data_IF_708788562804
#
_entry.id   IF_708788562804
#
_cell.length_a   1.000
_cell.length_b   1.000
_cell.length_c   1.000
_cell.angle_alpha   90.00
_cell.angle_beta   90.00
_cell.angle_gamma   90.00
#
_symmetry.space_group_name_H-M   'P 1'
#
loop_
_entity.id
_entity.type
_entity.pdbx_description
1 polymer ?
#
# COMPACT_ATOMS: atom_id res chain seq x y z
N UNK A 1 -1.99 41.22 23.21
CA UNK A 1 -2.18 39.93 23.19
C UNK A 1 -2.12 38.97 21.95
N UNK A 2 -1.12 37.91 22.01
CA UNK A 2 -0.26 37.24 21.51
C UNK A 2 -0.85 36.12 20.90
N UNK A 3 -1.03 36.49 19.95
CA UNK A 3 -1.97 35.34 18.53
C UNK A 3 -1.23 34.03 18.83
N UNK A 4 -2.02 33.30 19.31
CA UNK A 4 -1.69 31.16 19.77
C UNK A 4 -2.03 31.07 18.48
N UNK A 5 -0.42 30.64 17.68
CA UNK A 5 -0.66 30.05 16.59
C UNK A 5 -1.13 28.87 16.19
N UNK A 6 -2.34 28.68 16.13
CA UNK A 6 -3.12 26.82 15.99
C UNK A 6 -1.93 26.00 15.23
N UNK A 7 -1.48 25.12 16.31
CA UNK A 7 -0.40 23.89 15.23
C UNK A 7 -1.66 23.58 14.20
N UNK A 8 -1.28 23.78 12.45
CA UNK A 8 -1.82 23.57 11.44
C UNK A 8 -1.27 21.85 11.39
N UNK A 9 -2.96 21.08 12.25
CA UNK A 9 -2.42 19.71 11.97
C UNK A 9 -2.18 19.49 10.77
N UNK A 10 -0.95 18.65 10.44
CA UNK A 10 -0.82 18.19 9.07
C UNK A 10 -1.46 16.57 9.05
N UNK A 11 -2.25 16.50 8.08
CA UNK A 11 -3.03 14.82 7.99
C UNK A 11 -1.74 14.21 6.78
N UNK A 12 -1.43 13.15 7.63
CA UNK A 12 -0.73 12.00 6.80
C UNK A 12 -1.53 11.68 5.89
N UNK A 13 -1.25 10.43 4.93
CA UNK A 13 -1.33 9.37 4.00
C UNK A 13 -1.95 8.39 4.73
N UNK A 14 -1.12 8.22 5.67
CA UNK A 14 -1.61 6.87 7.23
C UNK A 14 -3.34 7.47 7.52
N UNK A 15 -3.04 8.59 8.00
CA UNK A 15 -4.64 9.14 8.49
C UNK A 15 -5.64 9.29 7.27
N UNK A 16 -4.93 9.06 6.12
CA UNK A 16 -6.34 9.05 4.58
C UNK A 16 -6.74 7.60 4.74
N UNK A 17 -5.34 7.11 4.98
CA UNK A 17 -5.36 5.32 4.44
C UNK A 17 -6.65 4.80 5.64
N UNK A 18 -6.48 5.23 6.58
CA UNK A 18 -7.12 4.80 7.91
C UNK A 18 -8.74 5.11 8.11
N UNK A 19 -8.94 6.54 7.34
CA UNK A 19 -10.36 7.34 7.11
C UNK A 19 -11.19 6.32 6.35
N UNK A 20 -10.26 6.20 4.75
CA UNK A 20 -10.97 5.13 4.12
C UNK A 20 -11.50 3.54 4.33
N UNK A 21 -10.53 2.80 5.02
CA UNK A 21 -11.37 1.69 5.77
C UNK A 21 -12.03 1.74 6.73
N UNK A 22 -12.14 2.77 7.60
CA UNK A 22 -13.29 2.81 8.64
C UNK A 22 -14.65 3.34 8.01
N UNK A 23 -14.41 3.89 6.42
CA UNK A 23 -15.21 4.64 6.17
C UNK A 23 -16.33 3.24 5.16
N UNK A 24 -16.08 1.83 5.27
CA UNK A 24 -16.52 0.91 4.90
C UNK A 24 -17.25 1.55 3.34
N UNK A 25 -16.45 2.05 2.41
CA UNK A 25 -16.89 2.08 0.85
C UNK A 25 -16.97 0.74 0.11
N UNK A 26 -16.26 -0.31 0.41
CA UNK A 26 -16.23 -1.41 0.11
C UNK A 26 -16.57 -2.66 0.69
N UNK A 27 -17.70 -2.42 1.39
CA UNK A 27 -18.17 -3.66 1.86
C UNK A 27 -17.85 -5.05 1.39
N UNK A 28 -17.48 -5.86 1.66
CA UNK A 28 -17.67 -7.20 1.69
C UNK A 28 -16.18 -7.40 0.97
N UNK A 29 -15.80 -6.50 0.78
CA UNK A 29 -14.25 -6.84 0.08
C UNK A 29 -12.94 -7.18 1.22
N UNK A 30 -11.83 -7.74 1.11
CA UNK A 30 -10.67 -7.81 1.49
C UNK A 30 -10.29 -7.18 1.21
N UNK A 31 -9.20 -6.13 2.20
CA UNK A 31 -8.08 -5.28 1.91
C UNK A 31 -6.74 -5.49 2.09
N UNK A 32 -5.53 -5.31 1.32
CA UNK A 32 -4.44 -5.12 1.32
C UNK A 32 -4.09 -3.78 1.38
N UNK A 33 -2.74 -3.22 1.99
CA UNK A 33 -1.93 -1.99 2.10
C UNK A 33 -0.52 -2.16 1.35
N UNK A 34 -0.02 -0.82 0.78
CA UNK A 34 1.35 -1.43 0.16
C UNK A 34 1.55 -2.11 -0.53
N UNK A 35 0.46 -2.71 -1.48
CA UNK A 35 1.23 -4.15 -2.36
C UNK A 35 1.83 -4.03 -3.33
N UNK A 36 2.99 -4.27 -2.89
CA UNK A 36 4.25 -4.17 -3.94
C UNK A 36 4.11 -4.99 -5.68
N UNK A 37 4.30 -4.53 -6.22
CA UNK A 37 3.93 -5.20 -7.71
C UNK A 37 5.57 -5.90 -8.23
N UNK A 38 5.83 -6.82 -8.69
CA UNK A 38 7.08 -7.35 -9.25
C UNK A 38 7.72 -6.59 -10.15
N UNK A 39 7.10 -5.49 -11.05
CA UNK A 39 7.63 -4.28 -11.73
C UNK A 39 7.80 -3.41 -11.29
N UNK A 40 7.90 -3.18 -9.88
CA UNK A 40 8.56 -2.22 -9.02
C UNK A 40 7.45 -0.79 -8.78
N UNK A 41 7.04 -1.30 -8.59
CA UNK A 41 5.30 -0.37 -8.56
C UNK A 41 5.07 -0.78 -7.34
N UNK A 42 3.92 -0.16 -6.27
CA UNK A 42 3.25 0.11 -5.05
C UNK A 42 2.13 0.38 -5.37
N UNK A 43 0.74 -0.20 -4.87
CA UNK A 43 0.01 0.10 -4.45
C UNK A 43 -0.42 0.57 -3.21
N UNK A 44 -0.91 1.97 -2.82
CA UNK A 44 -1.14 2.15 -0.95
C UNK A 44 -2.38 1.40 -0.53
N UNK A 45 -3.29 1.46 -1.18
CA UNK A 45 -4.19 0.22 -1.02
C UNK A 45 -5.34 -0.36 -1.90
N UNK A 46 -4.91 -2.05 -1.90
CA UNK A 46 -6.15 -2.82 -2.58
C UNK A 46 -7.10 -3.52 -2.25
N UNK A 47 -8.36 -3.25 -2.86
CA UNK A 47 -9.73 -4.10 -2.38
C UNK A 47 -9.72 -5.34 -3.15
N UNK A 48 -10.32 -6.52 -2.56
CA UNK A 48 -10.63 -7.65 -3.43
C UNK A 48 -11.45 -8.03 -2.86
N UNK A 49 -12.04 -9.01 -3.61
CA UNK A 49 -13.18 -10.03 -3.35
C UNK A 49 -12.91 -11.52 -4.74
N UNK A 50 -14.00 -12.36 -4.91
CA UNK A 50 -14.32 -13.29 -5.78
C UNK A 50 -14.09 -12.30 -6.94
N UNK A 51 -12.85 -12.00 -8.01
CA UNK A 51 -13.43 -11.84 -9.44
C UNK A 51 -12.82 -10.45 -9.77
N UNK A 52 -12.95 -9.54 -8.48
CA UNK A 52 -12.76 -8.41 -8.36
C UNK A 52 -11.84 -7.71 -7.73
N UNK A 53 -10.66 -6.49 -8.30
CA UNK A 53 -10.17 -6.11 -7.67
C UNK A 53 -9.92 -4.48 -7.88
N UNK A 54 -9.67 -3.57 -6.79
CA UNK A 54 -10.15 -2.37 -6.95
C UNK A 54 -8.78 -1.75 -6.35
N UNK A 55 -7.72 -0.64 -7.02
CA UNK A 55 -6.94 -0.25 -6.51
C UNK A 55 -6.92 1.47 -6.25
N UNK A 56 -6.27 1.75 -4.88
CA UNK A 56 -6.58 3.06 -4.95
C UNK A 56 -5.43 3.59 -4.32
N UNK A 57 -5.00 4.75 -5.03
CA UNK A 57 -3.47 5.71 -4.88
C UNK A 57 -3.98 6.87 -4.02
N UNK A 58 -3.30 7.27 -2.65
CA UNK A 58 -3.44 8.05 -1.39
C UNK A 58 -2.88 8.74 -1.39
N UNK A 59 -3.28 10.16 -1.53
CA UNK A 59 -1.95 11.18 -1.58
C UNK A 59 -3.08 12.76 -0.77
N UNK A 60 -1.71 13.28 -0.20
CA UNK A 60 -2.11 14.36 0.62
C UNK A 60 -3.03 15.74 -0.49
N UNK A 61 -2.38 15.63 -1.77
CA UNK A 61 -2.83 16.84 -3.00
C UNK A 61 -3.06 15.98 -4.37
N UNK A 62 -3.89 16.21 -4.84
CA UNK A 62 -4.53 15.91 -6.32
C UNK A 62 -3.55 16.79 -7.35
N UNK A 63 -2.92 16.10 -8.11
CA UNK A 63 -1.78 16.14 -8.83
C UNK A 63 -1.57 15.03 -9.81
N UNK A 64 -0.97 15.88 -11.31
CA UNK A 64 -0.45 15.00 -11.68
C UNK A 64 0.09 13.69 -11.74
N UNK A 65 0.95 13.72 -10.96
CA UNK A 65 1.83 12.64 -10.22
C UNK A 65 0.87 11.63 -9.58
N UNK A 66 0.02 11.29 -8.89
CA UNK A 66 -0.80 10.83 -8.70
C UNK A 66 -1.83 10.11 -9.73
N UNK A 67 -2.47 10.39 -10.65
CA UNK A 67 -3.01 10.30 -11.81
C UNK A 67 -2.06 9.20 -12.57
N UNK A 68 -1.17 9.88 -12.96
CA UNK A 68 -0.11 8.85 -13.26
C UNK A 68 0.31 7.64 -12.73
N UNK A 69 0.31 7.53 -11.38
CA UNK A 69 0.44 6.82 -10.34
C UNK A 69 -0.45 5.22 -10.30
N UNK A 70 -2.20 5.88 -10.47
CA UNK A 70 -3.51 5.40 -10.60
C UNK A 70 -3.42 4.78 -12.05
N UNK A 71 -3.13 5.70 -13.19
CA UNK A 71 -2.89 5.28 -14.88
C UNK A 71 -2.05 3.74 -14.67
N UNK A 72 -1.18 3.42 -13.73
CA UNK A 72 -0.08 1.98 -13.92
C UNK A 72 -0.92 1.06 -13.56
N UNK A 73 -2.12 1.15 -12.86
CA UNK A 73 -3.00 -0.02 -12.62
C UNK A 73 -4.28 -0.37 -13.10
N UNK A 74 -4.92 0.55 -14.79
CA UNK A 74 -5.89 0.31 -15.67
C UNK A 74 -5.71 -0.67 -16.48
N UNK A 75 -4.91 -1.29 -16.83
CA UNK A 75 -4.14 -2.68 -17.32
C UNK A 75 -4.75 -3.63 -16.43
N UNK A 76 -4.63 -3.91 -14.77
CA UNK A 76 -4.69 -4.92 -14.08
C UNK A 76 -5.79 -5.29 -12.97
N UNK A 77 -6.31 -3.53 -13.05
CA UNK A 77 -7.34 -3.67 -11.71
C UNK A 77 -8.78 -3.90 -12.08
N UNK A 78 -9.70 -4.11 -11.35
CA UNK A 78 -11.10 -3.75 -12.18
C UNK A 78 -11.72 -3.17 -12.17
N UNK A 79 -11.32 -1.98 -11.42
CA UNK A 79 -11.87 -0.80 -10.89
C UNK A 79 -10.51 0.12 -10.28
N UNK A 80 -9.66 1.50 -10.73
CA UNK A 80 -9.00 2.27 -10.10
C UNK A 80 -9.37 3.49 -9.45
N UNK A 81 -9.15 3.93 -8.58
CA UNK A 81 -9.35 5.12 -7.62
C UNK A 81 -7.77 5.85 -7.28
N UNK A 82 -8.33 6.99 -6.85
CA UNK A 82 -7.34 8.33 -6.40
C UNK A 82 -8.20 8.89 -5.15
N UNK A 83 -7.43 9.02 -3.97
CA UNK A 83 -8.06 9.45 -2.60
C UNK A 83 -7.08 10.59 -2.45
N UNK A 84 -7.71 11.48 -2.06
CA UNK A 84 -7.28 12.96 -1.63
C UNK A 84 -8.14 13.92 -0.68
N UNK A 85 -7.52 14.43 0.87
CA UNK A 85 -8.42 15.47 0.89
C UNK A 85 -8.78 16.58 0.32
N UNK A 86 -9.25 17.00 -1.03
CA UNK A 86 -9.42 18.00 -1.48
C UNK A 86 -10.61 17.58 -2.29
N UNK A 87 -11.02 19.13 -2.67
CA UNK A 87 -12.72 18.76 -3.92
C UNK A 87 -12.16 18.67 -5.53
N UNK A 88 -12.35 18.21 -5.50
CA UNK A 88 -12.31 17.87 -6.96
C UNK A 88 -12.77 18.89 -7.83
N UNK A 89 -11.79 19.40 -8.99
CA UNK A 89 -12.31 20.65 -9.88
C UNK A 89 -12.71 19.97 -11.01
N UNK A 90 -13.40 20.64 -11.68
CA UNK A 90 -14.27 20.47 -13.32
C UNK A 90 -13.26 20.04 -13.96
N UNK A 91 -11.92 20.41 -14.19
CA UNK A 91 -10.89 20.29 -14.94
C UNK A 91 -10.00 18.78 -14.78
N UNK A 92 -10.11 18.51 -13.43
CA UNK A 92 -9.33 17.64 -13.16
C UNK A 92 -10.08 16.16 -12.83
N UNK A 93 -11.68 16.14 -13.05
CA UNK A 93 -12.85 15.61 -12.89
C UNK A 93 -13.36 14.98 -14.34
N UNK A 94 -13.27 15.97 -15.62
CA UNK A 94 -12.89 15.69 -16.90
C UNK A 94 -11.85 14.74 -16.87
N UNK A 95 -10.27 14.79 -16.46
CA UNK A 95 -9.44 13.89 -17.13
C UNK A 95 -10.09 12.58 -16.33
N UNK A 96 -10.30 12.41 -15.19
CA UNK A 96 -10.45 11.60 -14.22
C UNK A 96 -11.55 10.50 -15.20
N UNK A 97 -12.40 10.95 -15.51
CA UNK A 97 -13.48 10.47 -16.09
C UNK A 97 -13.03 10.03 -17.30
N UNK A 98 -12.28 10.46 -18.15
CA UNK A 98 -11.86 10.41 -19.50
C UNK A 98 -11.03 9.05 -19.52
N UNK A 99 -10.37 8.80 -18.16
CA UNK A 99 -9.13 7.60 -17.81
C UNK A 99 -10.10 6.73 -17.24
N UNK A 100 -11.29 6.96 -16.99
CA UNK A 100 -12.47 5.46 -16.05
C UNK A 100 -11.79 5.45 -14.65
N UNK A 101 -11.26 6.65 -14.18
CA UNK A 101 -10.32 6.77 -13.00
C UNK A 101 -11.72 7.26 -12.01
N UNK A 102 -11.74 6.28 -10.48
CA UNK A 102 -13.07 7.00 -9.48
C UNK A 102 -12.17 8.22 -8.47
N UNK A 103 -12.73 8.58 -8.13
CA UNK A 103 -12.36 9.69 -6.86
C UNK A 103 -12.98 9.68 -5.50
N UNK A 104 -11.99 9.62 -4.36
CA UNK A 104 -12.30 9.14 -2.92
C UNK A 104 -12.32 10.62 -2.57
N UNK A 105 -13.34 11.15 -1.93
CA UNK A 105 -12.82 12.48 -1.18
C UNK A 105 -12.88 12.20 0.26
N UNK A 106 -11.38 12.12 1.17
CA UNK A 106 -11.46 11.97 2.81
C UNK A 106 -11.18 13.38 3.22
N UNK A 107 -12.02 13.89 4.48
CA UNK A 107 -12.58 14.76 4.63
C UNK A 107 -12.67 14.91 6.28
N UNK A 108 -12.47 16.13 6.87
CA UNK A 108 -11.99 16.14 8.36
C UNK A 108 -13.84 16.64 9.02
N UNK A 109 -14.35 15.70 9.60
CA UNK A 109 -15.61 16.51 10.74
C UNK A 109 -15.18 17.61 11.33
N UNK A 110 -16.23 18.73 11.28
CA UNK A 110 -16.08 19.96 11.46
C UNK A 110 -15.48 19.90 12.93
N UNK A 111 -16.16 19.22 14.09
CA UNK A 111 -16.26 19.53 15.36
C UNK A 111 -15.42 18.05 16.00
N UNK A 112 -14.87 17.36 15.30
CA UNK A 112 -14.01 16.10 15.60
C UNK A 112 -12.58 16.24 15.07
N UNK A 113 -11.66 15.03 15.66
CA UNK A 113 -10.57 14.73 15.17
C UNK A 113 -10.76 13.28 14.03
N UNK A 114 -11.98 12.89 14.04
CA UNK A 114 -12.19 12.13 13.20
C UNK A 114 -12.62 12.12 12.11
N UNK A 115 -11.80 11.74 10.83
CA UNK A 115 -12.17 11.73 9.58
C UNK A 115 -13.24 10.83 8.60
N UNK A 116 -13.35 10.90 7.86
CA UNK A 116 -14.66 10.14 6.54
C UNK A 116 -13.82 10.66 5.52
N UNK A 117 -14.90 9.37 4.29
CA UNK A 117 -13.91 9.13 2.97
C UNK A 117 -15.90 9.14 2.37
N UNK A 118 -15.37 9.36 1.27
CA UNK A 118 -16.95 9.14 0.44
C UNK A 118 -16.27 8.93 -0.92
N UNK A 119 -17.02 8.28 -1.86
CA UNK A 119 -16.82 8.16 -3.48
C UNK A 119 -17.89 9.31 -3.79
N UNK A 120 -16.87 10.31 -4.32
CA UNK A 120 -17.52 11.27 -5.19
C UNK A 120 -17.53 11.49 -6.68
N UNK A 121 -16.37 10.29 -7.04
CA UNK A 121 -16.73 9.99 -9.00
C UNK A 121 -16.55 8.28 -8.64
N UNK A 122 -17.58 7.70 -9.14
CA UNK A 122 -17.31 6.22 -9.27
C UNK A 122 -16.16 6.15 -10.26
N UNK A 123 -15.42 5.06 -10.43
CA UNK A 123 -14.42 4.31 -11.22
C UNK A 123 -15.48 3.56 -12.13
N UNK A 124 -14.84 3.55 -13.56
CA UNK A 124 -15.29 2.44 -14.76
C UNK A 124 -14.89 1.40 -14.16
N UNK A 125 -15.71 0.26 -14.56
CA UNK A 125 -15.16 -0.99 -14.98
C UNK A 125 -14.27 -1.35 -15.85
N UNK A 126 -13.24 -2.33 -15.36
CA UNK A 126 -12.28 -2.53 -16.23
C UNK A 126 -12.31 -3.64 -16.67
N UNK A 127 -11.51 -4.31 -17.29
CA UNK A 127 -11.10 -5.70 -17.90
C UNK A 127 -9.76 -6.31 -16.90
N UNK A 128 -9.16 -5.85 -15.62
CA UNK A 128 -8.64 -6.07 -14.93
C UNK A 128 -8.69 -7.62 -14.00
N UNK A 129 -7.52 -8.66 -14.17
CA UNK A 129 -7.52 -10.02 -13.21
C UNK A 129 -7.05 -9.92 -12.31
N UNK A 130 -8.06 -10.42 -11.37
CA UNK A 130 -7.76 -11.04 -9.83
C UNK A 130 -6.24 -11.78 -9.54
N UNK A 131 -6.17 -12.32 -10.96
CA UNK A 131 -5.60 -13.43 -10.70
C UNK A 131 -3.80 -13.15 -11.04
N UNK A 132 -3.64 -11.75 -11.67
CA UNK A 132 -2.31 -11.18 -11.41
C UNK A 132 -2.13 -10.54 -10.31
N UNK A 133 -2.71 -10.35 -9.23
CA UNK A 133 -3.03 -9.45 -7.87
C UNK A 133 -2.53 -10.68 -7.20
N UNK A 134 -3.17 -12.02 -6.88
CA UNK A 134 -3.27 -12.89 -6.17
C UNK A 134 -1.79 -13.61 -5.58
N UNK A 135 -1.09 -13.54 -6.43
CA UNK A 135 0.79 -13.89 -5.60
C UNK A 135 1.15 -12.60 -4.95
N UNK A 136 1.13 -11.71 -5.25
CA UNK A 136 1.31 -10.59 -4.28
C UNK A 136 0.39 -10.60 -3.01
N UNK A 137 -1.37 -10.34 -3.22
CA UNK A 137 -2.00 -10.45 -1.84
C UNK A 137 -1.78 -11.73 -0.73
N UNK A 138 -1.94 -12.78 -1.30
CA UNK A 138 -1.11 -14.29 -0.78
C UNK A 138 -0.50 -14.05 0.71
N UNK A 139 1.07 -12.97 -0.08
CA UNK A 139 2.35 -12.70 0.78
C UNK A 139 1.78 -11.49 1.59
N UNK A 140 0.88 -10.54 1.65
CA UNK A 140 0.59 -9.51 2.21
C UNK A 140 0.62 -9.32 3.80
N UNK A 141 1.59 -9.16 4.40
CA UNK A 141 1.66 -8.57 6.29
C UNK A 141 0.66 -7.51 6.06
N UNK A 142 -0.35 -7.93 7.19
CA UNK A 142 -1.35 -7.17 7.93
C UNK A 142 -1.39 -6.08 8.65
N UNK A 143 0.38 -6.01 8.60
CA UNK A 143 0.56 -5.19 9.54
C UNK A 143 1.34 -3.51 8.75
N UNK A 144 1.29 -3.45 7.74
CA UNK A 144 1.42 -2.28 6.96
C UNK A 144 0.02 -1.55 6.38
N UNK A 145 0.07 0.02 7.09
CA UNK A 145 -0.45 0.46 6.97
C UNK A 145 -0.01 1.34 5.81
N UNK A 146 -1.56 1.84 4.92
CA UNK A 146 -1.40 2.76 3.38
C UNK A 146 -1.02 4.06 3.82
N UNK A 147 -0.18 4.82 2.55
CA UNK A 147 0.43 5.72 3.30
C UNK A 147 1.95 6.09 4.16
N UNK A 148 2.53 4.93 4.28
CA UNK A 148 3.90 4.93 4.30
C UNK A 148 4.70 5.28 3.35
N UNK A 149 5.72 6.32 3.11
CA UNK A 149 6.21 6.67 1.93
C UNK A 149 7.12 5.55 2.32
N UNK A 150 8.03 5.42 0.32
CA UNK A 150 8.83 4.86 0.26
C UNK A 150 10.40 5.33 1.04
N UNK A 151 10.64 4.38 2.28
CA UNK A 151 11.99 5.01 2.59
C UNK A 151 11.32 5.12 4.33
N UNK A 152 10.16 4.82 4.99
CA UNK A 152 9.48 4.96 5.98
C UNK A 152 10.13 3.08 6.47
N UNK A 153 10.09 3.05 6.97
CA UNK A 153 10.14 1.44 7.94
C UNK A 153 9.83 0.14 7.34
N UNK A 154 8.76 0.15 5.97
CA UNK A 154 8.20 -0.71 5.22
C UNK A 154 8.49 -0.57 4.11
N UNK A 155 9.78 -1.29 3.62
CA UNK A 155 10.60 -1.26 2.25
C UNK A 155 10.09 -3.10 2.18
N UNK A 156 10.07 -3.48 0.58
CA UNK A 156 9.85 -5.48 0.34
C UNK A 156 11.05 -6.08 1.39
N UNK A 157 12.06 -5.43 1.38
CA UNK A 157 13.03 -5.62 2.43
C UNK A 157 12.87 -5.93 3.89
N UNK A 158 11.82 -4.47 4.46
CA UNK A 158 11.57 -5.01 6.25
C UNK A 158 10.74 -6.16 6.31
N UNK A 159 9.92 -6.25 4.95
CA UNK A 159 8.68 -7.26 5.35
C UNK A 159 9.57 -8.67 5.50
N UNK A 160 9.95 -8.27 4.08
CA UNK A 160 10.97 -10.13 4.27
C UNK A 160 11.76 -10.41 5.33
N UNK A 161 12.00 -9.07 6.30
CA UNK A 161 12.81 -9.62 7.68
C UNK A 161 12.17 -10.00 8.34
N UNK A 162 10.97 -9.41 8.56
CA UNK A 162 9.54 -9.59 9.26
C UNK A 162 9.59 -11.28 9.32
N UNK A 163 8.83 -11.29 8.44
CA UNK A 163 7.98 -12.85 7.58
C UNK A 163 9.05 -13.70 8.38
N UNK A 164 10.73 -13.45 7.54
CA UNK A 164 12.10 -14.36 8.20
C UNK A 164 11.89 -14.47 9.62
N UNK A 165 12.01 -13.50 10.31
CA UNK A 165 12.08 -14.20 12.14
C UNK A 165 10.72 -14.70 12.28
N UNK A 166 9.64 -14.44 12.00
CA UNK A 166 8.33 -15.38 12.16
C UNK A 166 8.68 -16.51 11.58
N UNK A 167 9.10 -16.80 10.69
CA UNK A 167 9.83 -18.17 10.10
C UNK A 167 10.87 -18.94 11.19
N UNK A 168 11.58 -18.50 11.42
CA UNK A 168 12.43 -18.73 12.85
C UNK A 168 11.79 -19.26 14.08
N UNK A 169 10.79 -18.14 14.40
CA UNK A 169 10.30 -18.25 15.82
C UNK A 169 9.17 -20.15 15.82
N UNK A 170 9.12 -19.81 14.65
CA UNK A 170 8.68 -21.23 14.54
C UNK A 170 9.04 -22.47 14.07
N UNK A 171 10.61 -22.46 13.94
CA UNK A 171 11.54 -23.33 13.26
C UNK A 171 12.98 -22.72 13.54
N UNK A 172 13.02 -22.98 15.14
CA UNK A 172 14.13 -22.37 15.87
C UNK A 172 15.65 -22.29 15.33
N UNK A 173 15.82 -23.54 14.39
CA UNK A 173 17.25 -24.24 13.66
C UNK A 173 17.05 -23.87 12.39
N UNK A 174 16.39 -23.22 12.39
CA UNK A 174 16.16 -22.69 10.41
C UNK A 174 17.70 -22.47 9.83
N UNK A 175 17.86 -22.72 9.42
CA UNK A 175 19.60 -21.74 8.51
C UNK A 175 18.93 -20.88 7.53
N UNK A 176 20.09 -20.35 6.87
CA UNK A 176 19.67 -19.35 5.59
C UNK A 176 19.54 -19.70 4.20
N UNK A 177 19.80 -20.97 4.50
CA UNK A 177 18.99 -21.61 2.94
C UNK A 177 17.52 -21.97 2.91
N UNK A 178 16.84 -22.19 4.08
CA UNK A 178 15.54 -22.96 4.45
C UNK A 178 15.01 -21.80 4.30
N UNK A 179 15.34 -20.28 5.32
CA UNK A 179 14.57 -19.18 4.91
C UNK A 179 14.44 -18.32 3.93
N UNK A 180 15.52 -18.58 2.86
CA UNK A 180 15.76 -18.23 1.57
C UNK A 180 14.84 -18.85 0.37
N UNK A 181 14.40 -20.15 0.74
CA UNK A 181 13.86 -21.06 0.03
C UNK A 181 11.95 -20.82 0.43
N UNK A 182 11.81 -20.83 1.78
CA UNK A 182 10.68 -20.88 1.87
C UNK A 182 9.87 -19.96 2.76
N UNK A 183 10.77 -18.58 2.91
CA UNK A 183 9.94 -17.51 3.21
C UNK A 183 9.80 -16.62 1.58
N UNK A 184 8.58 -16.27 1.53
CA UNK A 184 8.46 -15.23 0.31
C UNK A 184 9.49 -14.14 0.27
N UNK A 185 10.81 -13.56 -0.64
CA UNK A 185 11.30 -12.32 -1.09
C UNK A 185 11.05 -11.80 -2.45
N UNK A 186 11.78 -11.02 -2.53
CA UNK A 186 11.99 -10.04 -3.51
C UNK A 186 13.41 -10.45 -4.35
N UNK A 187 14.21 -11.40 -3.94
CA UNK A 187 15.23 -12.06 -4.63
C UNK A 187 15.04 -12.64 -6.18
N UNK A 188 15.90 -12.68 -7.17
CA UNK A 188 15.64 -13.29 -8.23
C UNK A 188 16.44 -14.76 -7.84
N UNK A 189 16.79 -15.65 -6.60
CA UNK A 189 17.44 -16.46 -6.48
C UNK A 189 17.79 -16.58 -4.88
N UNK A 190 17.47 -17.70 -4.41
CA UNK A 190 18.14 -18.10 -3.40
C UNK A 190 19.54 -17.50 -2.51
N UNK A 191 20.74 -17.74 -3.32
CA UNK A 191 21.74 -17.06 -3.26
C UNK A 191 21.82 -15.47 -3.23
N UNK A 192 20.99 -15.01 -3.98
CA UNK A 192 20.78 -13.74 -3.83
C UNK A 192 20.28 -12.94 -2.22
N UNK A 193 19.49 -13.72 -2.47
CA UNK A 193 18.20 -14.03 -0.86
C UNK A 193 19.77 -14.04 0.20
N UNK A 194 20.61 -15.37 0.61
CA UNK A 194 21.29 -15.48 1.50
C UNK A 194 22.61 -14.42 1.40
N UNK A 195 23.15 -14.19 0.23
CA UNK A 195 24.22 -13.03 -0.12
C UNK A 195 23.84 -11.34 1.20
N UNK A 196 22.26 -11.00 0.42
CA UNK A 196 22.19 -9.97 0.70
C UNK A 196 21.43 -10.22 2.77
N UNK A 197 20.89 -10.97 3.00
CA UNK A 197 20.72 -11.74 4.60
C UNK A 197 22.39 -11.25 5.17
N UNK A 198 23.47 -11.95 4.81
CA UNK A 198 24.95 -12.05 5.15
C UNK A 198 25.44 -10.59 5.43
N UNK A 199 25.66 -9.93 4.26
CA UNK A 199 26.02 -8.53 4.44
C UNK A 199 24.70 -7.80 4.84
N UNK A 200 23.65 -7.72 5.54
CA UNK A 200 23.26 -7.20 5.92
C UNK A 200 23.48 -7.22 7.44
N UNK A 201 23.46 -8.13 7.77
CA UNK A 201 23.71 -8.71 9.84
C UNK A 201 25.51 -8.01 9.27
N UNK A 202 26.20 -8.64 8.00
CA UNK A 202 27.66 -7.94 8.57
C UNK A 202 27.65 -6.34 8.65
N UNK A 203 26.99 -5.58 8.16
CA UNK A 203 26.88 -4.23 8.17
C UNK A 203 26.17 -3.74 9.24
N UNK A 204 25.52 -4.47 10.49
CA UNK A 204 24.64 -4.20 11.55
C UNK A 204 23.15 -4.04 10.85
N UNK A 205 22.88 -3.84 9.94
CA UNK A 205 21.52 -3.73 9.94
C UNK A 205 20.22 -4.15 10.08
N UNK A 206 20.62 -5.53 10.55
CA UNK A 206 19.66 -6.48 11.10
C UNK A 206 20.35 -7.15 11.98
N UNK A 207 19.81 -7.63 12.85
CA UNK A 207 20.31 -8.77 14.14
C UNK A 207 20.06 -10.12 13.29
N UNK A 208 21.81 -11.17 13.54
CA UNK A 208 21.48 -12.41 12.90
C UNK A 208 20.55 -12.98 13.75
N UNK A 209 19.41 -14.00 13.12
CA UNK A 209 18.08 -14.29 13.71
C UNK A 209 18.11 -15.53 13.30
N UNK A 210 19.28 -16.33 12.36
CA UNK A 210 19.01 -17.69 11.91
C UNK A 210 19.93 -18.53 12.29
N UNK A 211 20.13 -19.89 12.32
CA UNK A 211 21.32 -20.83 12.64
C UNK A 211 22.59 -20.46 11.21
N UNK A 212 23.73 -21.30 11.99
CA UNK A 212 24.69 -20.89 10.91
C UNK A 212 24.86 -22.20 9.67
#
# INVERSE_FOLDING_TARGET
MARRKQKKYEISEVDLGKAIKEAELFKNMEYAEEVGMGNGGSCDLVYFNDGEVFTIEIKKQLNIKVISQAVRWLDTATRVYVACPCTLTEDVRRILVALGIGYIMVYKYQDSESMGAKITLRAEPLAGDLNYWLPELKHMDKLLEAGTSAGSRSTTFSRFITRAKEYVASHPDATLKEIATNVYNHYSSVNSCIGALRKYAERGVIDKFWKD
#
